data_IF_273461444047
#
_entry.id   IF_273461444047
#
_cell.length_a   1.000
_cell.length_b   1.000
_cell.length_c   1.000
_cell.angle_alpha   90.00
_cell.angle_beta   90.00
_cell.angle_gamma   90.00
#
_symmetry.space_group_name_H-M   'P 1'
#
loop_
_entity.id
_entity.type
_entity.pdbx_description
1 polymer ?
#
# COMPACT_ATOMS: atom_id res chain seq x y z
N UNK A 1 -50.23 -8.17 8.09
CA UNK A 1 -49.31 -6.49 7.60
C UNK A 1 -48.21 -6.26 7.05
N UNK A 2 -48.01 -6.86 5.67
CA UNK A 2 -46.72 -6.77 5.23
C UNK A 2 -46.22 -4.87 4.88
N UNK A 3 -46.13 -4.30 5.68
CA UNK A 3 -45.11 -2.59 4.95
C UNK A 3 -44.57 -3.21 3.73
N UNK A 4 -45.84 -2.37 3.07
CA UNK A 4 -45.12 -1.91 1.76
C UNK A 4 -43.86 -0.80 1.89
N UNK A 5 -42.42 -0.90 2.22
CA UNK A 5 -41.94 0.46 1.97
C UNK A 5 -41.83 0.54 0.67
N UNK A 6 -42.24 1.61 0.30
CA UNK A 6 -42.22 2.22 -0.81
C UNK A 6 -41.24 2.32 -1.72
N UNK A 7 -40.91 1.82 -2.15
CA UNK A 7 -39.24 1.87 -3.42
C UNK A 7 -39.31 3.11 -3.93
N UNK A 8 -38.56 3.92 -3.25
CA UNK A 8 -38.53 5.02 -4.04
C UNK A 8 -37.22 5.20 -4.53
N UNK A 9 -37.45 4.64 -6.27
CA UNK A 9 -36.55 4.80 -7.03
C UNK A 9 -35.66 5.87 -7.06
N UNK A 10 -34.41 5.91 -6.26
CA UNK A 10 -33.75 7.04 -6.23
C UNK A 10 -32.82 7.42 -8.04
N UNK A 11 -33.55 8.73 -8.39
CA UNK A 11 -33.80 9.02 -9.85
C UNK A 11 -32.25 9.20 -9.75
N UNK A 12 -31.50 8.44 -10.87
CA UNK A 12 -30.65 8.10 -11.98
C UNK A 12 -29.75 9.79 -11.44
N UNK A 13 -30.48 10.93 -12.32
CA UNK A 13 -30.40 11.99 -12.27
C UNK A 13 -29.54 12.67 -10.64
N UNK A 14 -30.15 12.45 -9.97
CA UNK A 14 -29.65 12.48 -8.33
C UNK A 14 -28.75 11.60 -7.60
N UNK A 15 -28.59 10.71 -8.39
CA UNK A 15 -27.06 10.06 -7.95
C UNK A 15 -25.69 10.76 -8.36
N UNK A 16 -26.20 10.68 -9.93
CA UNK A 16 -25.36 11.82 -10.80
C UNK A 16 -24.42 13.15 -9.81
N UNK A 17 -25.60 13.98 -9.56
CA UNK A 17 -25.01 15.29 -8.44
C UNK A 17 -24.62 14.98 -7.39
N UNK A 18 -24.94 14.07 -6.36
CA UNK A 18 -24.51 13.70 -5.32
C UNK A 18 -22.93 13.41 -5.15
N UNK A 19 -22.58 12.93 -6.49
CA UNK A 19 -21.12 12.71 -6.85
C UNK A 19 -19.71 13.42 -6.12
N UNK A 20 -19.39 13.50 -4.80
CA UNK A 20 -18.35 14.24 -3.78
C UNK A 20 -17.53 13.47 -3.91
N UNK A 21 -15.96 13.78 -3.52
CA UNK A 21 -14.84 13.38 -3.17
C UNK A 21 -14.68 12.42 -2.46
N UNK A 22 -16.33 12.70 -0.75
CA UNK A 22 -16.17 11.65 0.12
C UNK A 22 -17.16 10.98 -0.33
N UNK A 23 -18.12 10.55 -1.34
CA UNK A 23 -19.43 9.78 -1.88
C UNK A 23 -18.48 9.01 -3.05
N UNK A 24 -17.74 9.41 -3.62
CA UNK A 24 -17.33 8.56 -4.95
C UNK A 24 -17.55 7.69 -4.62
N UNK A 25 -16.57 6.89 -3.53
CA UNK A 25 -16.06 5.03 -3.82
C UNK A 25 -17.08 4.49 -3.27
N UNK A 26 -18.26 4.90 -3.07
CA UNK A 26 -19.52 4.09 -2.13
C UNK A 26 -20.76 4.08 -3.73
N UNK A 27 -20.64 5.44 -4.44
CA UNK A 27 -21.40 5.51 -5.40
C UNK A 27 -20.92 4.44 -6.40
N UNK A 28 -19.36 4.20 -6.83
CA UNK A 28 -18.65 3.85 -7.69
C UNK A 28 -19.12 2.49 -7.46
N UNK A 29 -19.23 1.73 -6.22
CA UNK A 29 -20.07 0.27 -6.16
C UNK A 29 -21.27 0.47 -6.20
N UNK A 30 -21.98 0.96 -6.28
CA UNK A 30 -23.51 1.06 -6.83
C UNK A 30 -23.68 1.33 -8.45
N UNK A 31 -22.41 1.99 -8.67
CA UNK A 31 -22.61 2.00 -10.28
C UNK A 31 -22.09 0.88 -11.03
N UNK A 32 -20.85 0.40 -10.43
CA UNK A 32 -21.16 -1.42 -10.40
C UNK A 32 -21.39 -2.17 -10.92
N UNK A 33 -22.23 -2.37 -9.50
CA UNK A 33 -23.54 -3.39 -9.40
C UNK A 33 -24.67 -2.79 -10.39
N UNK A 34 -25.46 -1.50 -10.85
CA UNK A 34 -25.92 -1.20 -11.80
C UNK A 34 -25.51 -1.59 -13.29
N UNK A 35 -24.19 -1.31 -13.49
CA UNK A 35 -23.94 -1.49 -14.83
C UNK A 35 -23.63 -0.30 -15.71
N UNK A 36 -24.21 1.17 -14.75
CA UNK A 36 -24.17 2.48 -15.29
C UNK A 36 -22.95 2.55 -15.27
N UNK A 37 -23.05 2.74 -17.11
CA UNK A 37 -21.90 3.51 -17.27
C UNK A 37 -21.27 4.65 -17.05
N UNK A 38 -22.58 5.68 -17.43
CA UNK A 38 -22.48 7.10 -17.41
C UNK A 38 -22.07 7.65 -15.99
N UNK A 39 -23.15 7.19 -14.85
CA UNK A 39 -22.66 7.06 -13.47
C UNK A 39 -20.77 6.79 -13.30
N UNK A 40 -20.53 5.58 -13.87
CA UNK A 40 -18.87 5.09 -13.33
C UNK A 40 -18.03 5.83 -14.15
N UNK A 41 -18.48 6.90 -15.11
CA UNK A 41 -17.67 7.54 -15.86
C UNK A 41 -17.67 8.66 -15.41
N UNK A 42 -18.41 9.12 -15.11
CA UNK A 42 -18.48 10.66 -13.66
C UNK A 42 -17.27 10.29 -12.99
N UNK A 43 -18.03 9.51 -11.73
CA UNK A 43 -16.87 8.51 -10.86
C UNK A 43 -15.31 8.18 -10.83
N UNK A 44 -14.92 7.84 -12.32
CA UNK A 44 -13.62 7.63 -12.74
C UNK A 44 -13.10 9.07 -12.49
N UNK A 45 -13.83 9.89 -13.40
CA UNK A 45 -13.58 11.54 -13.80
C UNK A 45 -12.94 11.94 -12.47
N UNK A 46 -13.71 12.26 -11.24
CA UNK A 46 -13.88 12.44 -10.33
C UNK A 46 -12.78 11.93 -8.93
N UNK A 47 -12.44 10.87 -8.91
CA UNK A 47 -11.33 9.68 -8.79
C UNK A 47 -10.08 11.02 -9.45
N UNK A 48 -10.02 11.12 -10.64
CA UNK A 48 -8.69 11.12 -11.60
C UNK A 48 -8.16 12.66 -10.45
N UNK A 49 -9.70 13.49 -10.72
CA UNK A 49 -9.47 15.16 -10.62
C UNK A 49 -9.25 14.89 -9.20
N UNK A 50 -9.19 14.21 -7.68
CA UNK A 50 -9.58 14.02 -6.84
C UNK A 50 -7.76 13.53 -6.40
N UNK A 51 -6.78 13.09 -7.38
CA UNK A 51 -5.56 12.64 -7.54
C UNK A 51 -5.36 11.55 -6.71
N UNK A 52 -4.23 11.58 -5.67
CA UNK A 52 -3.78 10.38 -5.24
C UNK A 52 -4.26 10.48 -3.74
N UNK A 53 -4.99 11.00 -3.13
CA UNK A 53 -5.62 11.25 -1.43
C UNK A 53 -6.76 10.16 -1.67
N UNK A 54 -7.58 10.05 -2.51
CA UNK A 54 -8.86 8.89 -2.57
C UNK A 54 -8.20 7.31 -2.53
N UNK A 55 -6.84 7.34 -3.08
CA UNK A 55 -6.29 5.82 -3.03
C UNK A 55 -5.78 5.44 -2.06
N UNK A 56 -5.16 6.39 -0.92
CA UNK A 56 -4.82 6.05 0.05
C UNK A 56 -6.41 6.31 1.24
N UNK A 57 -7.01 6.48 1.10
CA UNK A 57 -7.90 6.81 1.85
C UNK A 57 -8.58 5.45 2.48
N UNK A 58 -9.08 5.49 3.48
CA UNK A 58 -9.76 4.09 4.15
C UNK A 58 -11.05 3.48 3.82
N UNK A 59 -11.79 4.80 3.19
CA UNK A 59 -12.89 4.17 2.14
C UNK A 59 -12.47 3.38 0.79
N UNK A 60 -10.92 3.28 0.41
CA UNK A 60 -11.06 2.11 -0.44
C UNK A 60 -11.21 0.75 0.08
N UNK A 61 -11.23 0.83 1.31
CA UNK A 61 -11.65 -1.00 1.97
C UNK A 61 -12.74 -1.04 1.89
N UNK A 62 -13.91 -0.31 1.62
CA UNK A 62 -15.23 0.08 1.18
C UNK A 62 -15.49 -0.47 -0.12
N UNK A 63 -14.53 -0.95 -1.17
CA UNK A 63 -15.02 -1.03 -1.98
C UNK A 63 -15.13 -2.82 -2.77
N UNK A 64 -16.32 -2.86 -2.84
CA UNK A 64 -16.30 -4.43 -3.36
C UNK A 64 -15.35 -4.86 -4.24
N UNK A 65 -14.82 -6.35 -4.46
CA UNK A 65 -13.95 -6.33 -5.08
C UNK A 65 -14.35 -6.61 -6.97
N UNK A 66 -15.28 -6.25 -7.51
CA UNK A 66 -15.25 -5.96 -8.62
C UNK A 66 -15.62 -4.79 -8.89
N UNK A 67 -15.96 -4.48 -7.66
CA UNK A 67 -15.67 -2.18 -8.11
C UNK A 67 -14.19 -2.67 -8.20
N UNK A 68 -13.44 -3.20 -7.07
CA UNK A 68 -12.30 -2.30 -6.99
C UNK A 68 -11.07 -3.19 -8.65
N UNK A 69 -11.79 -4.00 -8.75
CA UNK A 69 -11.28 -4.98 -10.30
C UNK A 69 -11.90 -3.96 -11.41
N UNK A 70 -12.99 -2.88 -11.00
CA UNK A 70 -12.97 -2.13 -12.41
C UNK A 70 -11.61 -1.07 -12.22
N UNK A 71 -12.23 -0.34 -10.97
CA UNK A 71 -11.28 0.94 -10.73
C UNK A 71 -9.93 0.88 -11.26
N UNK A 72 -9.12 -0.31 -11.01
CA UNK A 72 -7.45 -0.69 -11.26
C UNK A 72 -7.71 -0.30 -12.68
N UNK A 73 -8.30 -1.35 -13.77
CA UNK A 73 -8.23 -0.73 -15.08
C UNK A 73 -8.30 0.45 -15.90
N UNK A 74 -8.78 1.70 -15.34
CA UNK A 74 -8.66 3.03 -15.18
C UNK A 74 -7.73 3.45 -14.63
N UNK A 75 -6.74 3.30 -13.33
CA UNK A 75 -5.76 3.90 -12.90
C UNK A 75 -4.42 3.60 -13.84
N UNK A 76 -4.32 3.76 -15.12
CA UNK A 76 -3.42 3.85 -16.01
C UNK A 76 -2.07 4.68 -15.82
N UNK A 77 -2.39 6.37 -15.09
CA UNK A 77 -1.70 7.83 -14.72
C UNK A 77 -1.32 7.50 -13.89
N UNK A 78 -1.70 6.47 -12.33
CA UNK A 78 -1.42 6.57 -11.42
C UNK A 78 0.00 5.75 -11.18
N UNK A 79 0.87 6.30 -10.36
CA UNK A 79 2.42 5.47 -9.63
C UNK A 79 1.73 4.09 -8.98
N UNK A 80 2.40 3.10 -9.92
CA UNK A 80 2.32 1.83 -9.56
C UNK A 80 2.53 1.87 -7.91
N UNK A 81 3.09 2.38 -7.25
CA UNK A 81 2.98 2.08 -5.87
C UNK A 81 1.95 2.55 -5.25
N UNK A 82 1.57 3.46 -4.94
CA UNK A 82 -0.44 4.02 -4.74
C UNK A 82 -1.25 2.54 -5.41
N UNK A 83 -0.99 2.42 -6.62
CA UNK A 83 -2.22 1.27 -7.01
C UNK A 83 -1.61 0.28 -5.99
N UNK A 84 -0.68 -0.48 -5.70
CA UNK A 84 -0.28 -1.55 -4.52
C UNK A 84 -0.75 -0.76 -3.35
N UNK A 85 -1.03 0.38 -2.64
CA UNK A 85 -0.94 0.99 -1.25
C UNK A 85 -2.80 0.79 -1.54
N UNK A 86 -2.91 1.09 -2.64
CA UNK A 86 -4.63 0.77 -2.73
C UNK A 86 -5.22 -0.48 -2.93
N UNK A 87 -4.77 -1.87 -3.06
CA UNK A 87 -4.99 -2.77 -3.29
C UNK A 87 -4.58 -3.40 -1.78
N UNK A 88 -3.35 -2.69 -0.98
CA UNK A 88 -2.46 -3.50 0.33
C UNK A 88 -3.99 -3.32 1.44
N UNK A 89 -4.10 -1.74 1.56
CA UNK A 89 -5.17 -0.85 2.33
C UNK A 89 -6.95 -1.87 2.19
N UNK A 90 -7.12 -2.40 0.96
CA UNK A 90 -8.40 -3.11 0.44
C UNK A 90 -8.20 -4.43 1.14
N UNK A 91 -7.19 -5.56 0.99
CA UNK A 91 -7.01 -6.93 1.64
C UNK A 91 -6.98 -6.63 3.23
N UNK A 92 -6.42 -5.37 3.78
CA UNK A 92 -6.50 -5.36 5.21
C UNK A 92 -7.57 -4.77 5.68
N UNK A 93 -8.59 -4.01 4.93
CA UNK A 93 -10.21 -3.77 5.72
C UNK A 93 -10.94 -4.91 5.50
N UNK A 94 -10.65 -5.85 4.43
CA UNK A 94 -11.50 -6.86 3.90
C UNK A 94 -10.95 -7.93 4.97
N UNK A 95 -9.96 -8.36 5.77
CA UNK A 95 -9.92 -9.32 6.69
C UNK A 95 -9.97 -8.96 7.57
N UNK A 96 -10.14 -7.42 7.89
CA UNK A 96 -10.36 -6.96 9.05
C UNK A 96 -12.00 -7.34 9.35
N UNK A 97 -12.89 -6.80 8.69
CA UNK A 97 -13.94 -7.17 8.10
C UNK A 97 -14.95 -8.42 8.20
N UNK A 98 -13.75 -9.16 8.17
CA UNK A 98 -14.36 -11.17 8.75
C UNK A 98 -13.67 -11.36 10.12
N UNK A 99 -13.29 -10.15 11.27
CA UNK A 99 -13.28 -11.02 12.41
C UNK A 99 -11.69 -11.26 12.48
N UNK A 100 -10.92 -11.67 11.46
CA UNK A 100 -9.70 -12.54 11.83
C UNK A 100 -8.68 -11.57 11.62
N UNK A 101 -7.79 -11.82 12.10
CA UNK A 101 -5.96 -11.16 12.28
C UNK A 101 -5.66 -11.20 11.42
N UNK A 102 -5.49 -9.66 10.47
CA UNK A 102 -4.32 -9.81 9.38
C UNK A 102 -2.97 -10.93 9.46
N UNK A 103 -3.17 -11.74 9.13
CA UNK A 103 -1.68 -13.15 8.58
C UNK A 103 -1.30 -12.84 7.15
N UNK A 104 0.23 -12.46 6.90
CA UNK A 104 0.65 -13.02 5.53
C UNK A 104 0.10 -13.71 4.67
N UNK A 105 -0.46 -14.94 4.56
CA UNK A 105 -0.74 -15.73 3.95
C UNK A 105 -2.49 -15.57 3.33
N UNK A 106 -2.86 -15.01 4.42
CA UNK A 106 -4.46 -14.23 4.16
C UNK A 106 -4.62 -13.00 3.38
N UNK A 107 -3.66 -12.38 3.46
CA UNK A 107 -3.51 -10.64 2.92
C UNK A 107 -2.94 -11.75 1.64
N UNK A 108 -2.03 -12.42 1.43
CA UNK A 108 -1.78 -12.75 0.04
C UNK A 108 -2.97 -13.16 -1.10
N UNK A 109 -3.30 -14.19 -0.55
CA UNK A 109 -4.79 -14.65 -0.92
C UNK A 109 -5.46 -13.76 -1.05
N UNK A 110 -6.01 -12.94 -0.40
CA UNK A 110 -7.18 -11.90 -0.88
C UNK A 110 -6.55 -10.49 -1.77
N UNK A 111 -5.66 -10.43 -1.81
CA UNK A 111 -4.75 -9.41 -2.66
C UNK A 111 -4.35 -10.14 -4.55
N UNK A 112 -4.57 -11.41 -4.30
CA UNK A 112 -3.47 -12.20 -5.51
C UNK A 112 -4.02 -11.73 -6.87
N UNK A 113 -5.37 -11.69 -6.96
CA UNK A 113 -6.06 -11.41 -8.31
C UNK A 113 -5.74 -9.68 -8.68
N UNK A 114 -4.89 -9.12 -8.09
CA UNK A 114 -5.09 -7.21 -8.50
C UNK A 114 -3.89 -7.64 -8.48
N UNK A 115 -2.56 -8.50 -8.00
CA UNK A 115 -1.30 -8.54 -8.08
C UNK A 115 -0.61 -7.70 -9.63
N UNK A 116 -1.16 -8.78 -10.54
CA UNK A 116 -0.82 -8.55 -11.59
C UNK A 116 -1.41 -7.27 -12.34
N UNK A 117 -1.95 -6.17 -11.78
CA UNK A 117 -2.08 -4.97 -11.99
C UNK A 117 -1.22 -4.17 -11.96
N UNK A 118 0.02 -4.73 -11.04
CA UNK A 118 0.78 -3.52 -10.57
C UNK A 118 1.80 -3.81 -11.05
N UNK A 119 2.49 -3.08 -11.84
CA UNK A 119 3.76 -3.37 -12.89
C UNK A 119 4.93 -3.11 -11.41
N UNK A 120 5.33 -3.94 -11.20
CA UNK A 120 6.84 -3.53 -9.95
C UNK A 120 7.81 -2.92 -10.32
N UNK A 121 8.05 -4.10 -11.92
CA UNK A 121 9.12 -3.30 -12.66
C UNK A 121 9.15 -1.81 -13.47
N UNK A 122 8.24 -1.64 -12.95
CA UNK A 122 7.91 0.13 -13.25
C UNK A 122 7.99 1.16 -12.28
N UNK A 123 8.07 0.79 -11.40
CA UNK A 123 7.92 1.39 -10.03
C UNK A 123 9.76 2.08 -9.54
N UNK A 124 9.80 2.37 -8.75
CA UNK A 124 11.23 3.00 -8.38
C UNK A 124 11.67 2.06 -7.36
N UNK A 125 12.60 1.46 -7.27
CA UNK A 125 13.36 0.56 -6.42
C UNK A 125 13.15 1.28 -4.83
N UNK A 126 13.13 2.64 -4.78
CA UNK A 126 13.13 3.43 -3.27
C UNK A 126 11.45 2.96 -3.01
N UNK A 127 10.33 3.08 -3.95
CA UNK A 127 9.18 2.81 -3.90
C UNK A 127 9.09 1.88 -3.40
N UNK A 128 9.65 0.57 -4.11
CA UNK A 128 9.22 -0.68 -4.09
C UNK A 128 9.83 -1.22 -2.49
N UNK A 129 10.59 -0.99 -2.19
CA UNK A 129 11.65 -0.65 -0.76
C UNK A 129 10.99 -0.16 0.50
N UNK A 130 10.55 1.05 0.51
CA UNK A 130 9.25 1.28 1.26
C UNK A 130 7.61 1.05 1.48
N UNK A 131 7.14 0.49 0.43
CA UNK A 131 5.69 0.28 0.46
C UNK A 131 5.80 -1.26 -0.11
N UNK A 132 6.51 -2.31 -0.89
CA UNK A 132 6.51 -3.52 -1.00
C UNK A 132 6.84 -4.22 -0.21
N UNK A 133 8.36 -3.97 -0.07
CA UNK A 133 8.40 -5.08 1.00
C UNK A 133 7.94 -5.05 2.44
N UNK A 134 7.87 -4.22 3.09
CA UNK A 134 7.60 -4.21 4.00
C UNK A 134 5.82 -4.53 4.69
N UNK A 135 4.83 -4.49 3.22
CA UNK A 135 3.87 -5.04 2.92
C UNK A 135 3.74 -6.78 3.57
N UNK A 136 4.72 -7.49 3.27
CA UNK A 136 5.26 -8.64 3.58
C UNK A 136 4.01 -9.70 2.62
N UNK A 137 3.35 -9.33 1.57
CA UNK A 137 2.81 -9.95 0.54
C UNK A 137 3.85 -10.93 -0.52
N UNK A 138 4.76 -10.79 -0.53
CA UNK A 138 5.91 -11.29 -1.06
C UNK A 138 7.08 -12.13 -0.02
N UNK A 139 7.94 -13.16 -0.40
CA UNK A 139 8.72 -13.98 0.45
C UNK A 139 10.22 -12.62 0.00
N UNK A 140 10.83 -12.64 1.15
CA UNK A 140 12.18 -11.94 0.74
C UNK A 140 12.76 -12.33 -0.29
N UNK A 141 12.47 -13.72 -0.88
CA UNK A 141 13.47 -14.31 -2.20
C UNK A 141 12.59 -13.66 -3.35
N UNK A 142 11.50 -13.59 -3.17
CA UNK A 142 10.28 -13.25 -4.29
C UNK A 142 10.71 -11.65 -4.58
N UNK A 143 10.69 -10.65 -3.14
CA UNK A 143 10.82 -9.28 -3.21
C UNK A 143 12.66 -9.63 -3.98
N UNK A 144 13.51 -10.35 -3.33
CA UNK A 144 15.00 -10.28 -4.29
C UNK A 144 14.82 -10.29 -5.37
N UNK A 145 14.38 -11.03 -6.07
CA UNK A 145 14.09 -11.58 -7.61
C UNK A 145 13.49 -10.54 -8.11
N UNK A 146 12.51 -9.84 -7.56
CA UNK A 146 11.79 -8.65 -8.02
C UNK A 146 12.93 -7.19 -8.58
N UNK A 147 13.65 -7.17 -7.19
CA UNK A 147 14.89 -6.05 -7.03
C UNK A 147 15.59 -6.44 -8.13
N UNK A 148 15.88 -7.75 -8.62
CA UNK A 148 16.97 -8.03 -9.27
C UNK A 148 17.05 -7.74 -10.73
N UNK A 149 15.33 -7.89 -10.96
CA UNK A 149 15.44 -7.70 -12.65
C UNK A 149 15.01 -5.86 -12.67
N UNK A 150 14.49 -5.24 -11.62
CA UNK A 150 14.17 -3.75 -11.50
C UNK A 150 15.93 -3.20 -11.96
N UNK A 151 17.15 -4.09 -11.21
CA UNK A 151 18.52 -3.98 -11.57
C UNK A 151 18.78 -4.46 -12.75
N UNK A 152 18.04 -4.74 -13.72
CA UNK A 152 18.60 -5.17 -15.10
C UNK A 152 19.05 -6.65 -15.16
N UNK A 153 19.11 -7.45 -14.34
CA UNK A 153 19.70 -8.79 -13.79
C UNK A 153 18.26 -9.64 -14.85
N UNK A 154 18.32 -11.27 -15.70
CA UNK A 154 17.45 -11.70 -15.79
C UNK A 154 17.12 -12.86 -14.66
N UNK A 155 16.59 -12.79 -13.25
CA UNK A 155 16.46 -13.77 -13.12
C UNK A 155 14.75 -14.27 -12.75
N UNK A 156 14.53 -15.30 -12.61
CA UNK A 156 13.10 -15.93 -13.02
C UNK A 156 12.22 -14.59 -11.89
N UNK A 157 11.09 -14.15 -12.49
CA UNK A 157 10.05 -13.74 -11.79
C UNK A 157 8.91 -14.40 -10.80
N UNK A 158 8.34 -14.28 -9.96
CA UNK A 158 7.19 -15.07 -9.40
C UNK A 158 6.15 -15.02 -10.44
N UNK A 159 5.53 -15.95 -10.30
CA UNK A 159 4.41 -16.36 -11.26
C UNK A 159 2.82 -15.04 -11.32
N UNK A 160 2.56 -15.06 -10.09
CA UNK A 160 2.02 -13.71 -9.50
C UNK A 160 2.33 -12.29 -9.89
N UNK A 161 3.90 -12.22 -9.91
CA UNK A 161 3.95 -10.80 -10.67
C UNK A 161 3.72 -10.94 -12.72
N UNK A 162 3.86 -12.28 -13.12
CA UNK A 162 3.74 -11.88 -14.36
C UNK A 162 2.21 -12.16 -15.45
N UNK A 163 1.68 -12.18 -14.21
CA UNK A 163 -0.09 -11.65 -14.91
C UNK A 163 -0.29 -12.84 -16.61
N UNK A 164 0.32 -13.75 -16.13
CA UNK A 164 0.03 -14.92 -16.91
C UNK A 164 -0.91 -15.57 -16.05
N UNK A 165 -2.42 -15.65 -16.34
CA UNK A 165 -3.52 -16.34 -15.55
C UNK A 165 -3.28 -18.01 -16.29
N UNK A 166 -2.82 -18.81 -15.48
CA UNK A 166 -2.67 -20.27 -15.15
C UNK A 166 -3.56 -20.42 -15.80
N UNK A 167 -4.15 -21.17 -17.12
CA UNK A 167 -5.22 -21.27 -17.49
C UNK A 167 -5.16 -22.83 -16.90
N UNK A 168 -6.43 -22.91 -16.10
CA UNK A 168 -6.38 -24.15 -15.32
C UNK A 168 -6.96 -25.13 -16.38
N UNK A 169 -6.01 -25.60 -17.29
CA UNK A 169 -6.28 -26.86 -18.26
C UNK A 169 -6.95 -28.08 -17.15
N UNK A 170 -7.35 -28.03 -16.88
CA UNK A 170 -8.31 -29.37 -16.14
C UNK A 170 -8.81 -30.53 -17.66
N UNK A 171 -8.13 -31.42 -17.96
CA UNK A 171 -7.59 -32.12 -19.04
C UNK A 171 -6.68 -33.31 -18.73
N UNK A 172 -7.51 -34.39 -18.96
CA UNK A 172 -6.61 -35.79 -18.95
C UNK A 172 -5.59 -36.12 -18.14
N UNK A 173 -6.63 -36.44 -16.65
CA UNK A 173 -6.54 -38.15 -16.38
C UNK A 173 -6.65 -38.83 -17.63
N UNK A 174 -5.57 -39.73 -18.16
CA UNK A 174 -5.75 -40.92 -18.11
C UNK A 174 -4.39 -41.58 -18.89
N UNK A 175 -4.07 -42.62 -18.32
CA UNK A 175 -2.80 -43.45 -19.14
C UNK A 175 -1.78 -43.61 -19.89
N UNK A 176 -0.75 -43.32 -19.05
CA UNK A 176 -0.04 -44.41 -20.17
C UNK A 176 1.64 -44.46 -20.32
N UNK A 177 2.51 -44.04 -19.53
CA UNK A 177 3.95 -44.48 -19.82
C UNK A 177 5.20 -43.37 -20.33
N UNK A 178 6.64 -44.12 -20.51
CA UNK A 178 7.50 -43.58 -21.12
C UNK A 178 8.03 -43.07 -20.37
N UNK A 179 9.59 -43.32 -19.68
CA UNK A 179 10.39 -42.33 -19.14
C UNK A 179 11.13 -41.55 -19.59
N UNK A 180 11.73 -40.29 -19.54
CA UNK A 180 12.12 -39.02 -19.97
C UNK A 180 12.69 -37.85 -18.81
N UNK A 181 13.51 -38.14 -18.11
CA UNK A 181 13.85 -37.56 -16.63
C UNK A 181 15.10 -36.44 -16.77
N UNK A 182 14.63 -35.18 -17.73
CA UNK A 182 14.95 -34.23 -17.88
C UNK A 182 15.03 -33.34 -16.61
N UNK A 183 16.02 -33.53 -15.63
CA UNK A 183 16.38 -33.08 -14.40
C UNK A 183 17.00 -31.56 -14.38
N UNK A 184 15.73 -30.61 -14.04
CA UNK A 184 15.71 -29.60 -14.24
C UNK A 184 17.00 -29.51 -12.71
N UNK A 185 18.31 -29.33 -12.99
CA UNK A 185 19.52 -29.07 -11.86
C UNK A 185 20.28 -27.91 -12.38
N UNK A 186 19.42 -26.48 -12.28
CA UNK A 186 20.21 -25.33 -12.27
C UNK A 186 19.11 -24.33 -11.52
N UNK A 187 19.56 -24.19 -10.35
CA UNK A 187 18.64 -22.66 -9.68
C UNK A 187 18.31 -23.15 -8.34
N UNK A 188 18.09 -24.48 -7.89
CA UNK A 188 17.08 -24.77 -6.70
C UNK A 188 18.14 -24.98 -5.25
N UNK A 189 19.56 -24.63 -5.53
CA UNK A 189 20.43 -24.55 -4.55
C UNK A 189 20.35 -22.90 -3.78
N UNK A 190 19.65 -22.13 -4.03
CA UNK A 190 19.54 -20.81 -3.40
C UNK A 190 18.44 -20.53 -2.89
N UNK A 191 16.83 -21.45 -2.86
CA UNK A 191 16.44 -21.62 -2.38
C UNK A 191 15.08 -22.13 -1.93
N UNK A 192 15.69 -23.48 -1.38
CA UNK A 192 14.98 -24.50 -0.60
C UNK A 192 15.10 -24.01 0.80
N UNK A 193 14.73 -23.58 1.45
CA UNK A 193 13.68 -24.74 2.70
C UNK A 193 14.67 -24.95 4.01
N UNK A 194 15.52 -24.27 3.88
CA UNK A 194 16.61 -23.98 5.48
C UNK A 194 16.89 -22.49 5.78
N UNK A 195 17.00 -22.87 7.01
CA UNK A 195 17.05 -21.37 7.78
C UNK A 195 18.55 -20.68 8.16
N UNK A 196 18.75 -20.68 6.57
CA UNK A 196 20.75 -20.18 6.47
C UNK A 196 20.92 -18.98 6.00
N UNK A 197 20.83 -17.91 7.60
CA UNK A 197 21.25 -16.54 7.28
C UNK A 197 22.58 -16.80 6.41
N UNK A 198 23.37 -17.36 5.78
CA UNK A 198 24.70 -17.89 4.81
C UNK A 198 24.14 -17.51 3.25
N UNK A 199 22.96 -17.95 3.09
CA UNK A 199 22.54 -17.50 1.92
C UNK A 199 22.17 -15.44 1.77
N UNK A 200 21.91 -15.48 2.51
CA UNK A 200 21.60 -13.60 2.35
C UNK A 200 22.91 -13.22 2.87
N UNK A 201 24.23 -13.87 3.20
CA UNK A 201 25.37 -13.60 3.90
C UNK A 201 26.03 -13.26 2.23
N UNK A 202 26.26 -14.59 1.44
CA UNK A 202 26.33 -14.42 0.28
C UNK A 202 25.78 -13.64 -0.74
N UNK A 203 24.82 -13.20 -1.52
CA UNK A 203 23.96 -12.37 -1.69
C UNK A 203 24.16 -11.03 -1.56
N UNK A 204 24.76 -10.19 0.26
CA UNK A 204 25.49 -9.23 0.37
C UNK A 204 26.40 -9.29 0.13
N UNK A 205 27.30 -9.84 -0.04
CA UNK A 205 29.11 -9.83 -0.74
C UNK A 205 28.85 -9.72 -2.21
N UNK A 206 28.03 -10.56 -2.66
CA UNK A 206 27.88 -10.05 -4.61
C UNK A 206 27.56 -8.73 -4.76
N UNK A 207 26.50 -8.17 -3.48
CA UNK A 207 25.96 -7.09 -4.60
C UNK A 207 27.09 -5.66 -3.62
N UNK A 208 27.43 -6.12 -2.54
CA UNK A 208 28.73 -5.89 -2.32
C UNK A 208 29.96 -5.62 -3.07
N UNK A 209 30.52 -6.03 -4.80
CA UNK A 209 30.79 -5.68 -5.20
C UNK A 209 30.31 -4.77 -6.36
N UNK A 210 29.30 -4.70 -6.77
CA UNK A 210 27.94 -3.51 -7.52
C UNK A 210 27.69 -2.37 -7.67
N UNK A 211 27.52 -1.87 -5.89
CA UNK A 211 26.73 -0.74 -5.72
C UNK A 211 27.43 -0.21 -4.85
N UNK A 212 28.22 0.48 -3.90
CA UNK A 212 28.37 0.93 -2.42
C UNK A 212 27.44 1.66 -1.89
N UNK A 213 26.40 2.60 -2.63
CA UNK A 213 25.41 3.57 -2.41
C UNK A 213 24.31 2.88 -1.93
N UNK A 214 23.45 2.09 -2.74
CA UNK A 214 22.32 1.08 -2.74
C UNK A 214 22.55 0.02 -1.47
N UNK A 215 23.63 -0.61 -1.08
CA UNK A 215 24.31 -0.86 0.09
C UNK A 215 24.26 0.00 1.05
N UNK A 216 24.55 0.56 1.54
CA UNK A 216 24.35 1.40 2.29
C UNK A 216 22.91 1.90 3.14
N UNK A 217 22.63 2.35 2.20
CA UNK A 217 20.91 2.40 2.53
C UNK A 217 19.87 1.03 2.89
N UNK A 218 20.35 -0.31 2.16
CA UNK A 218 19.99 -1.64 2.01
C UNK A 218 20.59 -2.08 3.43
N UNK A 219 21.46 -1.67 4.03
CA UNK A 219 22.23 -2.53 5.36
C UNK A 219 21.73 -1.79 6.22
N UNK A 220 21.76 -0.41 6.10
CA UNK A 220 20.85 0.85 7.14
C UNK A 220 19.22 0.11 7.86
N UNK A 221 18.59 -0.16 6.24
CA UNK A 221 17.26 -0.86 6.52
C UNK A 221 17.22 -1.98 6.93
N UNK A 222 18.15 -3.34 6.93
CA UNK A 222 18.57 -4.22 6.95
C UNK A 222 18.73 -4.66 8.79
N UNK A 223 19.63 -3.40 8.66
CA UNK A 223 20.05 -3.67 10.20
C UNK A 223 19.08 -2.60 11.16
N UNK A 224 18.09 -1.97 11.08
CA UNK A 224 17.40 -1.02 11.41
C UNK A 224 15.49 -2.38 11.42
N UNK A 225 15.56 -3.10 10.40
CA UNK A 225 14.45 -4.45 10.40
C UNK A 225 14.60 -4.94 11.48
N UNK A 226 15.92 -5.54 11.16
CA UNK A 226 16.14 -7.02 12.34
C UNK A 226 16.81 -6.45 13.36
N UNK A 227 16.93 -5.21 14.17
CA UNK A 227 17.59 -5.02 15.35
C UNK A 227 16.22 -3.98 15.90
N UNK A 228 15.51 -3.67 15.35
CA UNK A 228 14.30 -2.57 15.73
C UNK A 228 13.07 -3.39 16.61
N UNK A 229 13.03 -5.15 16.46
CA UNK A 229 12.14 -5.81 17.20
C UNK A 229 12.77 -6.66 18.44
N UNK A 230 14.53 -6.14 18.72
CA UNK A 230 14.42 -6.92 19.84
C UNK A 230 14.44 -6.15 20.84
N UNK A 231 15.55 -4.92 21.06
CA UNK A 231 15.45 -4.22 22.68
C UNK A 231 15.36 -3.28 22.79
N UNK A 232 13.90 -2.73 22.75
CA UNK A 232 13.53 -1.06 23.31
C UNK A 232 13.72 -0.85 24.57
N UNK A 233 14.75 -0.35 25.19
CA UNK A 233 14.75 0.38 26.46
C UNK A 233 16.02 0.66 27.10
N UNK A 234 17.34 0.13 26.28
CA UNK A 234 18.45 0.26 27.11
C UNK A 234 20.12 0.86 26.84
N UNK A 235 19.71 0.76 25.28
CA UNK A 235 20.39 1.71 24.49
C UNK A 235 20.32 3.12 23.88
N UNK A 236 19.33 3.78 24.16
CA UNK A 236 18.69 5.21 23.10
C UNK A 236 19.54 6.07 24.00
N UNK A 237 19.51 6.23 25.38
CA UNK A 237 20.35 7.41 26.21
C UNK A 237 21.95 7.29 25.66
N UNK A 238 22.70 6.64 25.35
CA UNK A 238 24.19 6.61 24.78
C UNK A 238 24.34 7.10 23.50
N UNK A 239 23.40 6.89 22.75
CA UNK A 239 23.41 7.41 21.08
C UNK A 239 22.91 8.99 21.29
N UNK A 240 22.24 9.18 22.09
CA UNK A 240 21.74 10.88 22.45
C UNK A 240 23.37 11.36 22.59
N UNK A 241 23.81 10.88 23.64
CA UNK A 241 24.96 11.01 24.30
C UNK A 241 26.09 11.78 23.17
N UNK A 242 26.52 10.64 22.20
CA UNK A 242 27.11 10.52 21.12
C UNK A 242 27.35 11.69 20.13
N UNK A 243 25.68 11.75 20.19
CA UNK A 243 25.48 12.23 18.75
C UNK A 243 25.62 14.27 18.99
N UNK A 244 25.52 14.40 20.13
CA UNK A 244 25.34 16.03 20.53
C UNK A 244 27.37 16.17 20.65
N UNK A 245 28.40 15.40 21.08
CA UNK A 245 29.51 15.47 20.63
C UNK A 245 30.20 16.15 19.16
N UNK A 246 29.95 14.99 19.16
CA UNK A 246 30.04 15.25 17.49
C UNK A 246 29.42 16.50 16.71
N UNK A 247 28.77 17.19 17.56
CA UNK A 247 28.48 18.72 16.93
C UNK A 247 29.26 19.72 17.09
N UNK A 248 29.95 20.06 18.49
CA UNK A 248 30.99 20.79 18.83
C UNK A 248 32.32 21.01 18.04
N UNK A 249 32.96 20.41 17.33
CA UNK A 249 33.92 20.40 15.94
C UNK A 249 34.01 20.91 14.92
N UNK A 250 32.23 21.55 14.42
CA UNK A 250 32.61 22.09 13.28
C UNK A 250 32.64 23.57 13.11
N UNK A 251 32.76 24.22 14.25
CA UNK A 251 32.80 25.52 14.73
C UNK A 251 34.08 26.17 14.21
N UNK A 252 35.30 25.86 14.32
CA UNK A 252 36.24 26.07 14.70
C UNK A 252 37.36 26.44 13.79
N UNK A 253 36.90 26.18 12.11
CA UNK A 253 37.37 26.29 10.79
C UNK A 253 37.02 26.86 9.77
N UNK A 254 36.40 28.25 10.27
CA UNK A 254 35.73 29.21 9.77
C UNK A 254 35.61 30.56 10.52
N UNK A 255 36.95 31.37 10.19
CA UNK A 255 37.39 32.50 10.77
C UNK A 255 37.93 33.23 10.34
N UNK A 256 38.18 34.62 9.89
CA UNK A 256 39.21 35.21 9.13
C UNK A 256 38.94 35.07 7.63
N UNK A 257 38.31 35.79 6.49
CA UNK A 257 38.23 37.61 6.34
C UNK A 257 37.31 38.44 5.69
N UNK A 258 36.10 39.13 5.94
CA UNK A 258 36.72 40.78 6.59
C UNK A 258 35.23 41.29 6.69
N UNK A 259 35.91 42.39 6.93
CA UNK A 259 34.90 43.36 6.59
C UNK A 259 34.01 43.87 5.67
N UNK A 260 32.84 44.99 5.30
CA UNK A 260 32.00 45.39 6.01
C UNK A 260 31.06 46.26 5.21
N UNK A 261 29.68 46.44 5.47
CA UNK A 261 29.29 47.54 5.49
C UNK A 261 27.55 48.06 5.69
N UNK A 262 27.85 49.16 6.39
CA UNK A 262 26.14 49.34 7.08
C UNK A 262 25.33 49.96 6.21
N UNK A 263 23.93 49.69 6.55
CA UNK A 263 22.73 51.11 6.10
C UNK A 263 21.42 50.57 6.21
N UNK A 264 20.90 51.62 7.14
CA UNK A 264 19.68 50.82 7.71
C UNK A 264 18.26 51.45 6.75
N UNK A 265 17.29 51.03 6.95
CA UNK A 265 16.18 51.02 6.77
C UNK A 265 14.85 50.14 7.18
N UNK A 266 14.58 50.23 8.32
CA UNK A 266 13.37 51.01 9.07
C UNK A 266 11.63 50.56 8.05
N UNK A 267 11.10 50.01 9.23
CA UNK A 267 9.85 49.75 9.17
C UNK A 267 9.08 49.86 7.74
N UNK A 268 7.94 48.53 8.36
CA UNK A 268 7.06 47.87 7.65
C UNK A 268 5.82 47.11 8.02
N UNK A 269 5.53 47.60 9.12
CA UNK A 269 3.85 46.95 9.46
C UNK A 269 3.01 46.75 8.32
N UNK A 270 2.34 45.27 8.07
CA UNK A 270 1.15 44.99 7.82
C UNK A 270 0.74 43.62 8.31
N UNK A 271 -0.18 43.77 9.17
CA UNK A 271 -0.69 42.57 9.23
C UNK A 271 -2.15 42.74 8.33
N UNK A 272 -2.19 41.42 8.49
CA UNK A 272 -3.87 40.47 7.82
C UNK A 272 -3.90 39.68 8.55
N UNK A 273 -4.76 39.54 9.71
CA UNK A 273 -5.49 38.38 10.00
C UNK A 273 -6.82 38.10 9.61
N UNK A 274 -6.69 37.22 8.57
CA UNK A 274 -7.82 36.49 8.47
C UNK A 274 -8.82 35.58 8.96
N UNK A 275 -9.55 35.87 9.65
CA UNK A 275 -10.08 35.22 10.62
C UNK A 275 -11.31 34.50 9.75
N UNK A 276 -10.35 32.73 8.93
CA UNK A 276 -11.35 32.00 8.21
C UNK A 276 -12.92 31.10 9.46
N UNK A 277 -13.64 31.71 9.49
CA UNK A 277 -15.02 31.31 10.54
C UNK A 277 -15.54 30.07 10.31
N UNK A 278 -15.50 28.87 11.02
CA UNK A 278 -16.13 28.11 10.90
C UNK A 278 -17.43 27.73 10.88
N UNK A 279 -18.29 27.39 9.46
CA UNK A 279 -19.77 26.95 10.09
C UNK A 279 -19.57 25.40 10.83
N UNK A 280 -20.32 25.55 12.32
CA UNK A 280 -20.72 24.93 12.83
C UNK A 280 -21.88 23.93 12.16
N UNK A 281 -22.28 22.39 12.56
CA UNK A 281 -23.70 22.44 12.28
C UNK A 281 -24.01 21.38 10.91
N UNK A 282 -23.36 20.02 11.52
CA UNK A 282 -24.42 18.69 10.79
C UNK A 282 -24.43 18.07 12.39
N UNK A 283 -26.10 18.12 12.43
CA UNK A 283 -26.64 17.66 13.45
C UNK A 283 -26.11 15.66 13.26
N UNK A 284 -25.53 15.14 14.69
CA UNK A 284 -25.84 13.89 14.62
C UNK A 284 -26.97 13.25 15.04
N UNK A 285 -27.72 12.75 14.41
CA UNK A 285 -29.10 12.19 14.40
C UNK A 285 -28.41 10.30 15.06
N UNK A 286 -28.72 10.10 16.27
CA UNK A 286 -28.71 8.76 16.81
C UNK A 286 -30.28 8.45 16.87
N UNK A 287 -29.96 7.12 16.49
CA UNK A 287 -31.44 6.52 16.15
C UNK A 287 -31.41 5.98 17.64
N UNK A 288 -32.28 5.83 18.55
CA UNK A 288 -32.75 5.03 19.56
C UNK A 288 -32.77 3.02 19.31
N UNK A 289 -32.10 2.98 20.02
CA UNK A 289 -32.01 1.73 19.79
C UNK A 289 -32.75 0.97 20.87
N UNK A 290 -34.39 0.91 20.81
CA UNK A 290 -35.48 0.24 21.25
C UNK A 290 -35.23 -0.89 22.02
N UNK A 291 -35.00 -1.14 23.55
CA UNK A 291 -34.78 -2.41 23.92
C UNK A 291 -36.09 -2.81 23.88
N UNK A 292 -35.80 -4.07 23.40
CA UNK A 292 -37.32 -5.26 23.54
C UNK A 292 -37.04 -5.74 24.98
N UNK A 293 -38.37 -5.19 25.82
CA UNK A 293 -38.96 -5.47 26.55
C UNK A 293 -39.17 -7.32 26.90
N UNK A 294 -38.55 -7.89 27.22
CA UNK A 294 -38.71 -9.47 27.04
C UNK A 294 -39.81 -9.88 28.56
N UNK A 295 -41.03 -9.94 28.33
CA UNK A 295 -41.92 -10.57 29.21
C UNK A 295 -42.16 -11.89 29.72
N UNK A 296 -41.48 -12.47 30.45
CA UNK A 296 -41.49 -13.76 30.91
C UNK A 296 -42.75 -13.78 31.58
N UNK A 297 -44.10 -13.75 31.25
CA UNK A 297 -44.81 -14.57 32.32
C UNK A 297 -45.31 -15.85 32.28
N UNK A 298 -45.49 -16.42 33.77
CA UNK A 298 -46.14 -17.65 34.08
C UNK A 298 -46.50 -18.58 32.85
N UNK A 299 -46.06 -19.56 33.42
CA UNK A 299 -46.62 -20.86 33.46
C UNK A 299 -45.88 -22.22 34.37
#
# INVERSE_FOLDING_TARGET
MPCALAEHSLSPQYLQDSVARSTVLSIYNVATALKDAKLLLRCIKTVRESGTELLVSAAVGELERPALASLLKHLKHVPHSLVFRCIITWGQVRIASRGVDPNRSLLKEEVEEFLPRVSFLAMSTQDFVAHVMPSGVFSPGEDLAILLNMAGYKVNLPQECLGGGGGGGGGEEDSGGGGGGLRYQASSALLNGGQDEGASIKIMREIRRGGARLLHELWAWAWLVTWGRGTRHAHLTKLRAAVVLRRGDWRRRSGMQLLSNSSARSLGNSSYSTAVTLPERLYTRCIPISQGKQSTGVG
#
